data_IF_022506796632
#
_entry.id   IF_022506796632
#
_cell.length_a   1.000
_cell.length_b   1.000
_cell.length_c   1.000
_cell.angle_alpha   90.00
_cell.angle_beta   90.00
_cell.angle_gamma   90.00
#
_symmetry.space_group_name_H-M   'P 1'
#
loop_
_entity.id
_entity.type
_entity.pdbx_description
1 polymer ?
#
# COMPACT_ATOMS: atom_id res chain seq x y z
N UNK A 1 76.04 -9.05 20.90
CA UNK A 1 76.03 -8.84 22.22
C UNK A 1 75.58 -7.12 22.56
N UNK A 2 74.28 -7.00 22.74
CA UNK A 2 72.95 -8.17 23.10
C UNK A 2 71.83 -7.92 23.00
N UNK A 3 70.33 -8.01 22.82
CA UNK A 3 69.37 -7.48 23.25
C UNK A 3 69.05 -6.72 24.14
N UNK A 4 68.11 -5.79 24.56
CA UNK A 4 66.96 -5.87 25.24
C UNK A 4 65.87 -5.30 24.78
N UNK A 5 64.80 -5.96 24.05
CA UNK A 5 63.42 -5.40 23.89
C UNK A 5 62.94 -4.62 24.81
N UNK A 6 62.24 -3.80 24.79
CA UNK A 6 60.85 -3.28 25.61
C UNK A 6 60.21 -3.02 24.53
N UNK A 7 58.82 -3.99 24.83
CA UNK A 7 57.38 -3.88 24.13
C UNK A 7 56.28 -3.18 25.28
N UNK A 8 56.32 -2.11 24.23
CA UNK A 8 55.11 -1.27 25.40
C UNK A 8 53.86 -1.85 24.25
N UNK A 9 53.21 -2.95 24.35
CA UNK A 9 52.21 -3.09 23.95
C UNK A 9 51.29 -3.09 25.60
N UNK A 10 50.56 -1.42 25.08
CA UNK A 10 49.59 -1.21 25.94
C UNK A 10 48.68 -0.93 25.39
N UNK A 11 47.50 -1.48 24.55
CA UNK A 11 45.82 -2.04 24.95
C UNK A 11 45.67 -0.69 24.39
N UNK A 12 45.16 0.01 23.06
CA UNK A 12 44.36 0.42 22.83
C UNK A 12 42.99 -0.07 22.74
N UNK A 13 42.58 0.24 23.96
CA UNK A 13 41.03 -0.17 24.23
C UNK A 13 39.90 0.37 23.28
N UNK A 14 39.22 -0.35 22.33
CA UNK A 14 37.96 -0.25 21.48
C UNK A 14 37.31 -0.85 22.14
N UNK A 15 37.07 0.24 23.21
CA UNK A 15 35.39 -0.07 23.71
C UNK A 15 34.90 1.09 22.51
N UNK A 16 34.27 0.80 21.02
CA UNK A 16 33.32 1.40 20.41
C UNK A 16 31.79 1.28 21.48
N UNK A 17 31.81 2.31 21.52
CA UNK A 17 30.56 2.37 22.85
C UNK A 17 29.42 2.16 22.37
N UNK A 18 29.01 0.84 23.30
CA UNK A 18 27.71 0.32 22.92
C UNK A 18 26.59 1.29 22.60
N UNK A 19 26.38 2.27 22.71
CA UNK A 19 25.72 3.28 22.27
C UNK A 19 25.92 3.40 20.85
N UNK A 20 27.02 3.63 20.40
CA UNK A 20 27.82 3.37 18.85
C UNK A 20 26.89 2.31 18.14
N UNK A 21 27.21 1.30 18.78
CA UNK A 21 27.07 -0.16 18.05
C UNK A 21 25.08 -0.60 18.20
N UNK A 22 25.16 0.35 19.28
CA UNK A 22 23.34 -0.34 18.93
C UNK A 22 22.66 0.85 18.15
N UNK A 23 23.11 2.48 18.10
CA UNK A 23 22.67 3.17 17.21
C UNK A 23 22.67 2.22 15.63
N UNK A 24 23.78 2.05 15.39
CA UNK A 24 24.02 1.42 14.22
C UNK A 24 23.11 0.03 13.47
N UNK A 25 22.94 -0.88 15.11
CA UNK A 25 22.37 -2.03 14.56
C UNK A 25 20.52 -1.12 14.49
N UNK A 26 20.48 -0.19 15.05
CA UNK A 26 18.61 0.67 14.73
C UNK A 26 18.66 1.15 13.71
N UNK A 27 19.76 1.65 13.09
CA UNK A 27 19.64 2.50 11.94
C UNK A 27 19.55 1.33 10.54
N UNK A 28 20.35 0.13 10.54
CA UNK A 28 20.23 -0.82 9.91
C UNK A 28 19.38 -1.69 10.15
N UNK A 29 18.59 -1.84 11.30
CA UNK A 29 17.14 -2.71 11.23
C UNK A 29 16.05 -1.38 11.06
N UNK A 30 15.84 -0.33 11.20
CA UNK A 30 15.15 0.86 10.39
C UNK A 30 14.62 0.55 8.78
N UNK A 31 16.28 0.48 8.21
CA UNK A 31 16.67 0.03 6.57
C UNK A 31 15.92 -0.70 6.22
N UNK A 32 15.97 -1.90 7.19
CA UNK A 32 15.97 -3.25 7.11
C UNK A 32 13.66 -3.16 6.96
N UNK A 33 13.45 -2.53 7.72
CA UNK A 33 11.86 -2.39 8.39
C UNK A 33 11.36 -2.41 7.50
N UNK A 34 11.24 -0.80 6.30
CA UNK A 34 10.23 -0.56 5.22
C UNK A 34 9.92 -1.46 4.03
N UNK A 35 11.46 -2.36 3.59
CA UNK A 35 11.54 -3.59 2.65
C UNK A 35 10.48 -4.51 3.41
N UNK A 36 10.94 -4.85 4.80
CA UNK A 36 9.44 -6.29 5.22
C UNK A 36 8.10 -5.68 5.73
N UNK A 37 7.76 -4.24 5.56
CA UNK A 37 6.21 -4.07 5.15
C UNK A 37 6.18 -4.07 3.75
N UNK A 38 6.64 -3.57 2.93
CA UNK A 38 6.70 -3.62 1.19
C UNK A 38 6.07 -5.28 0.82
N UNK A 39 7.17 -6.22 1.58
CA UNK A 39 7.25 -7.56 1.35
C UNK A 39 5.80 -8.22 1.76
N UNK A 40 5.27 -7.68 2.95
CA UNK A 40 3.84 -8.29 3.51
C UNK A 40 2.72 -7.63 2.44
N UNK A 41 2.97 -6.44 2.64
CA UNK A 41 1.93 -5.67 1.84
C UNK A 41 1.47 -6.44 0.62
N UNK A 42 2.43 -6.78 -0.34
CA UNK A 42 2.63 -7.26 -1.34
C UNK A 42 1.65 -8.50 -1.09
N UNK A 43 2.36 -9.37 -0.47
CA UNK A 43 1.99 -10.87 -0.14
C UNK A 43 0.56 -10.99 0.12
N UNK A 44 0.36 -9.99 1.33
CA UNK A 44 -1.10 -9.76 1.50
C UNK A 44 -2.13 -9.58 -0.06
N UNK A 45 -1.85 -8.42 -0.51
CA UNK A 45 -2.48 -7.87 -2.42
C UNK A 45 -2.35 -9.42 -2.86
N UNK A 46 -1.45 -10.20 -3.18
CA UNK A 46 -1.18 -11.22 -3.93
C UNK A 46 -2.35 -12.25 -3.93
N UNK A 47 -2.25 -12.47 -2.42
CA UNK A 47 -3.23 -13.45 -1.77
C UNK A 47 -4.73 -13.12 -1.37
N UNK A 48 -4.96 -11.34 -1.64
CA UNK A 48 -6.40 -11.15 -1.72
C UNK A 48 -6.96 -11.67 -2.92
N UNK A 49 -5.84 -11.63 -4.10
CA UNK A 49 -6.43 -12.30 -4.89
C UNK A 49 -6.51 -13.46 -5.59
N UNK A 50 -5.66 -14.08 -5.05
CA UNK A 50 -5.63 -15.75 -4.98
C UNK A 50 -6.38 -16.18 -4.19
N UNK A 51 -7.53 -15.57 -3.24
CA UNK A 51 -8.60 -15.93 -2.30
C UNK A 51 -9.46 -16.79 -3.40
N UNK A 52 -9.65 -16.68 -4.53
CA UNK A 52 -10.20 -17.27 -5.37
C UNK A 52 -10.14 -18.74 -5.86
N UNK A 53 -8.86 -19.43 -5.46
CA UNK A 53 -7.80 -20.16 -6.12
C UNK A 53 -7.79 -21.06 -4.53
N UNK A 54 -7.08 -22.01 -4.81
CA UNK A 54 -6.64 -22.81 -3.57
C UNK A 54 -5.06 -23.01 -3.48
N UNK A 55 -4.53 -21.66 -3.95
CA UNK A 55 -3.08 -21.36 -3.72
C UNK A 55 -3.11 -19.84 -3.06
N UNK A 56 -1.75 -20.16 -2.39
CA UNK A 56 -1.54 -19.40 -1.35
C UNK A 56 0.27 -18.73 -1.41
N UNK A 57 0.46 -17.40 -1.47
CA UNK A 57 2.19 -17.46 -1.30
C UNK A 57 2.41 -16.85 0.30
N UNK A 58 3.62 -17.98 0.36
CA UNK A 58 3.92 -17.41 1.58
C UNK A 58 5.30 -16.19 1.72
N UNK A 59 5.79 -16.83 0.77
CA UNK A 59 7.18 -15.87 0.71
C UNK A 59 6.84 -15.89 -0.86
N UNK A 60 7.47 -14.72 -1.49
CA UNK A 60 7.68 -13.71 -2.67
C UNK A 60 8.19 -14.55 -3.60
N UNK A 61 9.61 -14.44 -3.11
CA UNK A 61 11.04 -14.70 -3.39
C UNK A 61 11.06 -16.27 -4.10
N UNK A 62 10.07 -17.05 -3.00
CA UNK A 62 10.40 -18.34 -4.04
C UNK A 62 9.25 -19.02 -3.90
N UNK A 63 8.11 -18.54 -3.76
CA UNK A 63 6.77 -19.12 -4.02
C UNK A 63 6.18 -18.68 -5.33
N UNK A 64 7.00 -17.33 -5.86
CA UNK A 64 6.66 -17.40 -7.39
C UNK A 64 7.55 -17.75 -8.66
N UNK A 65 8.78 -18.40 -7.95
CA UNK A 65 9.66 -18.81 -8.67
C UNK A 65 9.95 -20.32 -9.74
N UNK A 66 8.76 -20.49 -9.61
CA UNK A 66 8.46 -21.87 -10.61
C UNK A 66 7.13 -21.26 -11.56
N UNK A 67 6.59 -20.14 -11.38
CA UNK A 67 5.94 -19.18 -12.48
C UNK A 67 4.39 -19.78 -12.21
N UNK A 68 3.65 -20.65 -11.26
CA UNK A 68 2.38 -21.35 -11.04
C UNK A 68 1.21 -20.37 -10.70
N UNK A 69 1.96 -20.01 -9.54
CA UNK A 69 1.04 -18.67 -8.80
C UNK A 69 1.24 -17.54 -9.56
N UNK A 70 2.36 -16.78 -10.05
CA UNK A 70 2.58 -16.04 -11.24
C UNK A 70 1.31 -16.20 -12.28
N UNK A 71 1.43 -17.13 -12.48
CA UNK A 71 0.35 -17.16 -13.60
C UNK A 71 -1.03 -16.91 -12.89
N UNK A 72 -1.84 -18.31 -11.96
CA UNK A 72 -3.13 -17.75 -11.15
C UNK A 72 -3.03 -16.47 -10.99
N UNK A 73 -2.21 -15.58 -10.94
CA UNK A 73 -2.62 -13.71 -10.10
C UNK A 73 -2.50 -13.32 -11.37
N UNK A 74 -1.98 -13.62 -12.14
CA UNK A 74 -2.39 -13.00 -13.24
C UNK A 74 -3.35 -13.41 -14.57
N UNK A 75 -3.60 -14.29 -14.23
CA UNK A 75 -5.22 -15.36 -14.54
C UNK A 75 -6.14 -14.41 -13.92
N UNK A 76 -6.46 -14.35 -13.04
CA UNK A 76 -7.64 -13.53 -12.12
C UNK A 76 -7.52 -12.39 -12.22
N UNK A 77 -6.21 -11.16 -12.35
CA UNK A 77 -6.17 -10.15 -12.47
C UNK A 77 -7.02 -9.78 -13.43
N UNK A 78 -6.21 -10.32 -15.08
CA UNK A 78 -6.67 -9.87 -16.37
C UNK A 78 -7.44 -10.69 -17.08
N UNK A 79 -8.03 -11.74 -16.52
CA UNK A 79 -9.12 -12.58 -16.83
C UNK A 79 -8.96 -13.63 -17.85
N UNK A 80 -7.42 -13.38 -18.35
CA UNK A 80 -7.00 -14.27 -19.54
C UNK A 80 -6.94 -15.85 -18.66
N UNK A 81 -6.73 -16.89 -19.74
CA UNK A 81 -6.37 -17.79 -19.16
C UNK A 81 -5.32 -18.77 -20.19
N UNK A 82 -3.96 -18.93 -20.00
CA UNK A 82 -3.15 -19.31 -20.15
C UNK A 82 -3.23 -21.15 -20.52
N UNK A 83 -3.29 -21.30 -21.74
CA UNK A 83 -3.08 -22.91 -22.39
C UNK A 83 -2.31 -23.86 -22.33
N UNK A 84 -0.81 -23.16 -22.38
CA UNK A 84 0.30 -23.34 -22.55
C UNK A 84 1.16 -23.22 -21.16
N UNK A 85 1.60 -23.95 -20.35
CA UNK A 85 1.62 -23.90 -18.85
C UNK A 85 2.21 -25.09 -18.30
N UNK A 86 3.69 -25.41 -18.11
CA UNK A 86 4.55 -26.77 -17.25
C UNK A 86 3.62 -26.54 -16.05
N UNK A 87 2.65 -27.51 -16.18
CA UNK A 87 1.37 -27.88 -14.70
C UNK A 87 2.57 -28.40 -13.30
N UNK A 88 3.58 -28.73 -13.65
CA UNK A 88 4.93 -29.73 -12.91
C UNK A 88 6.15 -29.58 -13.33
N UNK A 89 6.42 -28.27 -12.97
CA UNK A 89 8.16 -27.39 -13.59
C UNK A 89 9.00 -28.02 -12.38
N UNK A 90 9.48 -28.59 -12.96
CA UNK A 90 10.40 -29.14 -12.24
C UNK A 90 12.06 -29.12 -12.29
N UNK A 91 11.95 -29.01 -13.66
CA UNK A 91 13.45 -28.40 -14.54
C UNK A 91 13.48 -26.67 -14.65
N UNK A 92 14.70 -26.00 -14.18
CA UNK A 92 14.86 -24.42 -14.44
C UNK A 92 14.03 -24.44 -15.75
N UNK A 93 14.37 -24.87 -16.32
CA UNK A 93 13.79 -24.75 -18.03
C UNK A 93 12.56 -24.12 -18.09
N UNK A 94 11.55 -25.00 -17.60
CA UNK A 94 10.09 -25.08 -17.86
C UNK A 94 9.60 -24.34 -16.55
N UNK A 95 10.55 -23.49 -15.35
CA UNK A 95 10.12 -22.78 -14.32
C UNK A 95 10.55 -21.13 -15.20
N UNK A 96 11.00 -21.46 -16.03
CA UNK A 96 11.31 -20.28 -16.34
C UNK A 96 10.83 -20.29 -18.18
N UNK A 97 10.25 -20.97 -18.66
CA UNK A 97 9.16 -21.04 -19.31
C UNK A 97 7.79 -20.37 -19.13
N UNK A 98 6.88 -20.68 -17.91
CA UNK A 98 5.92 -20.31 -17.08
C UNK A 98 6.27 -18.31 -16.65
N UNK A 99 7.27 -18.80 -16.20
CA UNK A 99 7.42 -17.09 -15.99
C UNK A 99 7.71 -16.24 -17.62
N UNK A 100 8.22 -16.72 -18.41
CA UNK A 100 8.60 -15.90 -19.31
C UNK A 100 7.18 -15.81 -20.17
N UNK A 101 6.58 -16.96 -20.37
CA UNK A 101 5.42 -16.39 -21.42
C UNK A 101 4.06 -15.63 -20.32
N UNK A 102 4.58 -15.45 -18.80
CA UNK A 102 3.45 -14.47 -18.38
C UNK A 102 4.20 -13.30 -18.61
N UNK A 103 5.57 -13.31 -18.42
CA UNK A 103 5.97 -11.57 -18.64
C UNK A 103 5.83 -11.09 -19.67
N UNK A 104 6.07 -12.40 -21.14
CA UNK A 104 6.07 -12.10 -22.46
C UNK A 104 4.45 -10.90 -22.50
N UNK A 105 3.26 -12.01 -21.77
CA UNK A 105 1.59 -11.83 -22.14
C UNK A 105 1.33 -10.14 -21.38
N UNK A 106 2.25 -9.82 -20.16
CA UNK A 106 2.15 -8.77 -19.62
C UNK A 106 2.46 -7.77 -20.28
N UNK A 107 3.55 -8.08 -21.35
CA UNK A 107 4.36 -6.75 -22.22
C UNK A 107 3.70 -5.93 -23.41
N UNK A 108 3.81 -7.34 -23.98
CA UNK A 108 2.71 -7.70 -25.31
C UNK A 108 1.56 -7.02 -25.21
N UNK A 109 0.77 -7.92 -24.64
CA UNK A 109 -0.84 -7.94 -24.22
C UNK A 109 -1.50 -6.63 -23.91
N UNK A 110 -1.19 -6.66 -22.46
CA UNK A 110 -1.74 -6.04 -21.66
C UNK A 110 -1.05 -4.82 -21.69
N UNK A 111 0.35 -4.23 -22.47
CA UNK A 111 1.20 -3.28 -22.56
C UNK A 111 2.08 -2.32 -21.55
N UNK A 112 2.20 -3.50 -19.99
CA UNK A 112 2.90 -3.29 -19.42
C UNK A 112 4.10 -2.70 -19.80
N UNK A 113 4.60 -1.76 -19.29
CA UNK A 113 6.12 -1.40 -19.15
C UNK A 113 6.88 -1.98 -17.79
N UNK A 114 7.09 -2.74 -18.22
CA UNK A 114 8.13 -4.01 -16.99
C UNK A 114 9.16 -3.19 -16.69
N UNK A 115 9.62 -1.98 -15.61
CA UNK A 115 10.64 -1.21 -16.17
C UNK A 115 11.05 -1.62 -14.62
N UNK A 116 12.59 -1.86 -14.33
CA UNK A 116 13.27 -2.02 -12.84
C UNK A 116 12.53 -1.21 -12.03
N UNK A 117 12.06 -1.61 -10.70
CA UNK A 117 11.47 -0.61 -9.76
C UNK A 117 12.77 0.54 -9.56
N UNK A 118 14.00 0.36 -9.64
CA UNK A 118 14.77 1.22 -9.30
C UNK A 118 15.40 2.26 -10.04
N UNK A 119 14.60 2.15 -11.45
CA UNK A 119 14.96 3.14 -12.30
C UNK A 119 13.66 4.10 -12.04
N UNK A 120 13.33 5.15 -11.48
CA UNK A 120 12.66 6.50 -10.81
C UNK A 120 12.95 7.07 -12.05
N UNK A 121 11.46 6.86 -13.02
CA UNK A 121 11.19 7.93 -13.67
C UNK A 121 10.77 9.11 -14.00
N UNK A 122 12.96 9.25 -14.07
CA UNK A 122 13.25 10.63 -14.13
C UNK A 122 12.78 11.25 -15.46
N UNK A 123 12.29 10.66 -16.85
CA UNK A 123 11.85 10.91 -18.12
C UNK A 123 10.77 11.50 -18.08
N UNK A 124 10.19 13.09 -17.22
CA UNK A 124 8.91 13.53 -17.43
C UNK A 124 8.92 14.25 -18.96
N UNK A 125 8.58 14.17 -19.83
CA UNK A 125 8.04 14.75 -20.92
C UNK A 125 7.02 15.98 -21.04
N UNK A 126 7.65 17.07 -20.22
CA UNK A 126 7.07 18.01 -19.88
C UNK A 126 5.77 18.52 -20.41
N UNK A 127 5.54 18.06 -21.78
CA UNK A 127 4.51 18.38 -22.66
C UNK A 127 3.09 17.93 -22.59
N UNK A 128 3.18 16.86 -21.97
CA UNK A 128 1.70 15.68 -22.07
C UNK A 128 1.85 15.77 -20.89
N UNK A 129 0.67 16.35 -19.76
CA UNK A 129 0.25 15.76 -18.63
C UNK A 129 -0.75 14.87 -18.33
N UNK A 130 0.48 13.62 -18.46
CA UNK A 130 -0.07 12.04 -17.87
C UNK A 130 0.45 12.33 -16.49
N UNK A 131 -0.46 12.17 -15.78
CA UNK A 131 -0.07 12.42 -14.10
C UNK A 131 0.49 10.85 -14.33
N UNK A 132 1.07 10.47 -13.33
CA UNK A 132 1.67 9.12 -13.09
C UNK A 132 0.55 8.09 -12.14
N UNK A 133 0.58 7.17 -12.02
CA UNK A 133 -0.25 6.64 -11.31
C UNK A 133 -0.60 6.83 -9.43
N UNK A 134 0.81 7.49 -9.20
CA UNK A 134 1.06 7.89 -7.82
C UNK A 134 0.38 9.75 -8.26
N UNK A 135 0.41 10.28 -8.87
CA UNK A 135 0.07 11.83 -9.24
C UNK A 135 -1.86 12.24 -9.07
N UNK A 136 -2.00 10.73 -9.91
CA UNK A 136 -3.79 10.74 -9.86
C UNK A 136 -4.25 9.61 -8.47
N UNK A 137 -3.36 9.15 -7.96
CA UNK A 137 -4.34 8.76 -6.90
C UNK A 137 -3.82 9.77 -5.85
N UNK A 138 -3.07 10.47 -5.39
CA UNK A 138 -2.89 11.94 -4.54
C UNK A 138 -4.03 12.92 -4.89
N UNK A 139 -4.43 13.61 -6.15
CA UNK A 139 -5.08 14.22 -6.64
C UNK A 139 -6.61 13.90 -6.01
N UNK A 140 -6.91 12.48 -6.39
CA UNK A 140 -8.05 11.49 -5.97
C UNK A 140 -8.22 12.09 -4.53
N UNK A 141 -7.53 11.53 -3.83
CA UNK A 141 -7.34 11.71 -2.47
C UNK A 141 -7.27 13.02 -1.63
N UNK A 142 -6.90 13.86 -2.59
CA UNK A 142 -7.12 15.37 -2.33
C UNK A 142 -8.13 15.94 -2.47
N UNK A 143 -9.01 15.54 -3.74
CA UNK A 143 -10.25 15.88 -3.97
C UNK A 143 -11.55 15.40 -3.20
N UNK A 144 -10.76 13.98 -2.59
CA UNK A 144 -12.13 13.56 -1.40
C UNK A 144 -11.78 14.40 -0.06
N UNK A 145 -10.65 14.36 0.48
CA UNK A 145 -10.27 15.82 1.71
C UNK A 145 -9.98 17.03 1.75
N UNK A 146 -10.20 17.80 0.84
CA UNK A 146 -10.45 18.98 0.87
C UNK A 146 -10.01 19.61 2.07
N UNK A 147 -10.31 19.22 2.85
CA UNK A 147 -9.37 20.41 4.35
C UNK A 147 -8.25 19.52 4.90
N UNK A 148 -7.80 18.20 4.39
CA UNK A 148 -6.72 17.81 5.04
C UNK A 148 -5.41 17.95 4.05
N UNK A 149 -4.68 18.51 4.20
CA UNK A 149 -3.29 18.42 3.41
C UNK A 149 -2.78 17.25 3.11
N UNK A 150 -3.43 16.36 2.49
CA UNK A 150 -2.41 15.56 1.87
C UNK A 150 -1.36 15.80 1.23
N UNK A 151 0.19 15.54 1.28
CA UNK A 151 1.13 15.48 0.16
C UNK A 151 1.74 14.49 -0.53
N UNK A 152 2.31 13.76 0.16
CA UNK A 152 2.69 12.17 -0.39
C UNK A 152 1.85 11.11 0.52
N UNK A 153 2.36 9.92 0.07
CA UNK A 153 1.94 8.20 0.69
C UNK A 153 3.32 7.95 2.13
N UNK A 154 3.41 8.55 2.83
CA UNK A 154 4.02 7.94 3.83
C UNK A 154 3.33 8.79 5.43
N UNK A 155 4.17 10.05 5.65
CA UNK A 155 4.22 10.50 6.98
C UNK A 155 2.73 11.32 7.21
N UNK A 156 1.94 11.81 5.84
CA UNK A 156 0.82 12.32 6.13
C UNK A 156 -0.57 11.04 6.44
N UNK A 157 0.06 10.22 6.96
CA UNK A 157 -0.66 9.40 7.38
C UNK A 157 -0.64 8.84 8.73
N UNK A 158 0.31 9.19 9.14
CA UNK A 158 0.68 8.31 10.73
C UNK A 158 0.64 8.94 11.61
N UNK A 159 -0.68 9.98 11.81
CA UNK A 159 -1.22 10.20 12.91
C UNK A 159 -2.75 9.17 13.11
N UNK A 160 -2.91 8.59 11.91
CA UNK A 160 -4.36 7.67 11.27
C UNK A 160 -5.31 8.53 11.27
N UNK A 161 -5.38 10.17 11.37
CA UNK A 161 -6.48 11.11 11.04
C UNK A 161 -6.87 11.00 9.77
N UNK A 162 -5.93 10.93 8.87
CA UNK A 162 -5.95 11.10 7.67
C UNK A 162 -7.27 9.93 7.09
N UNK A 163 -6.43 8.78 7.76
CA UNK A 163 -6.92 7.44 6.80
C UNK A 163 -8.84 7.79 7.69
N UNK A 164 -8.57 7.75 8.92
CA UNK A 164 -10.35 8.14 9.91
C UNK A 164 -11.04 8.62 8.25
N UNK A 165 -10.19 9.78 8.48
CA UNK A 165 -11.33 10.87 7.72
C UNK A 165 -11.50 10.47 6.07
N UNK A 166 -10.71 9.25 5.65
CA UNK A 166 -10.86 9.10 3.84
C UNK A 166 -12.06 8.24 4.26
N UNK A 167 -12.20 7.07 5.14
CA UNK A 167 -12.95 6.33 5.63
C UNK A 167 -14.66 7.22 6.16
N UNK A 168 -14.72 8.01 6.17
CA UNK A 168 -15.90 8.72 6.23
C UNK A 168 -16.12 9.55 5.14
N UNK A 169 -15.21 10.18 4.59
CA UNK A 169 -15.44 10.55 3.60
C UNK A 169 -15.85 9.81 2.30
N UNK A 170 -15.98 8.20 1.95
CA UNK A 170 -16.30 7.16 1.59
C UNK A 170 -17.66 6.81 1.81
N UNK A 171 -17.68 6.39 3.56
CA UNK A 171 -19.08 6.67 3.71
C UNK A 171 -19.46 7.44 5.06
N UNK A 172 -19.97 8.34 4.91
CA UNK A 172 -20.38 9.17 5.93
C UNK A 172 -20.96 8.41 7.34
N UNK A 173 -20.35 8.90 8.41
CA UNK A 173 -20.94 7.77 9.96
C UNK A 173 -20.35 6.54 10.20
N UNK A 174 -19.59 6.51 9.79
CA UNK A 174 -17.96 4.97 9.90
C UNK A 174 -17.22 5.38 10.75
N UNK A 175 -16.76 6.61 10.41
CA UNK A 175 -15.31 7.78 11.32
C UNK A 175 -15.87 8.94 11.66
N UNK A 176 -17.46 9.31 12.03
CA UNK A 176 -17.73 10.52 12.15
C UNK A 176 -16.98 11.03 12.97
N UNK A 177 -16.09 10.84 13.99
CA UNK A 177 -15.19 11.64 15.12
C UNK A 177 -14.16 12.27 14.57
N UNK A 178 -13.76 11.40 13.55
CA UNK A 178 -12.49 11.81 13.10
C UNK A 178 -11.45 13.13 13.26
N UNK A 179 -12.36 14.26 13.01
CA UNK A 179 -11.80 15.33 13.40
C UNK A 179 -11.26 15.66 14.79
N UNK A 180 -11.87 15.29 15.53
CA UNK A 180 -11.59 15.19 17.01
C UNK A 180 -10.49 14.09 17.70
N UNK A 181 -9.92 13.36 16.88
CA UNK A 181 -9.38 12.15 17.43
C UNK A 181 -7.72 12.96 17.72
N UNK A 182 -7.38 12.46 18.81
CA UNK A 182 -5.66 12.65 19.51
C UNK A 182 -4.72 12.04 18.61
N UNK A 183 -3.77 13.13 18.26
CA UNK A 183 -2.94 13.01 17.09
C UNK A 183 -1.66 11.84 17.88
N UNK A 184 -1.88 11.90 19.57
CA UNK A 184 -1.25 11.53 19.99
C UNK A 184 -1.07 9.82 20.28
N UNK A 185 -2.28 9.31 19.19
CA UNK A 185 -2.72 8.03 19.58
C UNK A 185 -3.19 7.16 18.41
N UNK A 186 -1.88 7.51 17.58
CA UNK A 186 -2.08 6.68 15.97
C UNK A 186 -2.31 5.55 15.29
N UNK A 187 -2.25 5.07 16.47
CA UNK A 187 -2.58 3.50 16.29
C UNK A 187 -4.01 3.10 16.49
N UNK A 188 -4.45 3.55 17.61
CA UNK A 188 -5.75 3.32 17.80
C UNK A 188 -6.70 4.27 17.13
N UNK A 189 -5.99 5.34 16.30
CA UNK A 189 -7.25 5.96 14.63
C UNK A 189 -7.11 5.21 14.00
N UNK A 190 -5.90 4.39 13.30
CA UNK A 190 -5.28 3.73 12.37
C UNK A 190 -6.03 2.42 12.54
N UNK A 191 -6.39 1.94 13.37
CA UNK A 191 -6.80 0.57 13.96
C UNK A 191 -8.20 0.50 13.96
N UNK A 192 -9.07 2.10 14.07
CA UNK A 192 -10.56 2.12 14.10
C UNK A 192 -11.37 2.20 12.33
N UNK A 193 -10.40 3.27 12.09
CA UNK A 193 -10.55 3.54 10.62
C UNK A 193 -10.38 2.15 9.61
N UNK A 194 -9.32 1.78 10.03
CA UNK A 194 -8.92 0.51 8.93
C UNK A 194 -9.62 -1.04 9.12
N UNK A 195 -10.23 -1.55 10.57
CA UNK A 195 -11.19 -2.09 10.65
C UNK A 195 -12.56 -1.73 10.24
N UNK A 196 -13.25 -0.21 10.24
CA UNK A 196 -14.38 -0.21 9.91
C UNK A 196 -14.33 -0.23 7.93
N UNK A 197 -13.25 0.18 7.43
CA UNK A 197 -12.89 0.14 6.34
C UNK A 197 -12.96 -1.23 5.66
N UNK A 198 -12.16 -2.26 6.59
CA UNK A 198 -12.56 -3.99 6.20
C UNK A 198 -13.93 -4.36 6.32
N UNK A 199 -14.65 -4.10 7.75
CA UNK A 199 -15.73 -4.69 7.72
C UNK A 199 -17.24 -4.01 6.75
N UNK A 200 -17.00 -2.41 6.12
CA UNK A 200 -18.61 -1.80 5.72
C UNK A 200 -17.95 -1.07 4.55
N UNK A 201 -16.40 -1.15 4.23
CA UNK A 201 -16.09 -0.55 2.65
C UNK A 201 -15.81 -1.74 2.14
N UNK A 202 -15.38 -2.93 2.24
CA UNK A 202 -14.74 -4.52 1.82
C UNK A 202 -13.29 -3.85 1.54
N UNK A 203 -12.71 -3.03 2.08
CA UNK A 203 -11.10 -3.05 1.49
C UNK A 203 -10.51 -3.32 2.23
N UNK A 204 -9.80 -4.73 2.69
CA UNK A 204 -8.98 -5.08 2.58
C UNK A 204 -7.91 -5.14 3.70
N UNK A 205 -7.29 -5.38 4.74
CA UNK A 205 -5.89 -4.85 5.10
C UNK A 205 -4.73 -5.31 4.40
N UNK A 206 -4.42 -4.77 3.72
CA UNK A 206 -3.22 -5.06 2.96
C UNK A 206 -1.99 -4.48 3.70
N UNK A 207 -2.00 -3.56 4.49
CA UNK A 207 -0.97 -3.12 5.21
C UNK A 207 -1.72 -3.24 6.32
N UNK A 208 -0.82 -2.89 7.42
CA UNK A 208 -1.23 -3.40 8.96
C UNK A 208 -1.55 -1.73 9.52
N UNK A 209 -2.01 -1.66 10.65
CA UNK A 209 -1.87 -0.41 11.49
C UNK A 209 -1.24 0.10 11.81
N UNK A 210 -0.16 -0.74 12.74
CA UNK A 210 1.42 -0.44 13.02
C UNK A 210 2.03 -0.10 12.16
N UNK A 211 1.92 -0.88 11.39
CA UNK A 211 2.68 -0.96 9.65
C UNK A 211 2.26 0.74 9.15
N UNK A 212 1.18 0.97 8.76
CA UNK A 212 0.99 2.63 8.66
C UNK A 212 1.33 3.58 9.11
N UNK A 213 1.57 3.76 10.52
CA UNK A 213 1.82 4.59 11.70
C UNK A 213 3.41 4.59 11.15
N UNK A 214 3.89 3.99 11.01
CA UNK A 214 5.14 3.51 10.82
C UNK A 214 6.07 5.09 10.60
N UNK A 215 7.01 5.88 11.00
CA UNK A 215 7.30 6.89 10.02
C UNK A 215 8.30 6.38 8.44
N UNK A 216 8.70 4.99 9.23
CA UNK A 216 9.04 4.59 7.94
C UNK A 216 8.59 3.49 6.82
N UNK A 217 7.53 3.93 7.10
CA UNK A 217 6.40 3.31 6.01
C UNK A 217 7.03 3.40 4.79
N UNK A 218 7.07 3.01 3.21
CA UNK A 218 7.29 3.54 2.34
C UNK A 218 5.95 3.35 1.27
N UNK A 219 6.42 4.35 0.55
CA UNK A 219 5.03 5.13 -0.29
C UNK A 219 4.38 3.75 -1.18
N UNK A 220 4.60 2.85 -1.66
CA UNK A 220 4.21 2.02 -2.30
C UNK A 220 3.24 0.91 -1.33
N UNK A 221 3.62 0.17 -0.60
CA UNK A 221 2.74 0.11 0.38
C UNK A 221 1.46 0.93 0.91
N UNK A 222 1.64 1.55 0.54
CA UNK A 222 0.51 2.61 1.52
C UNK A 222 -0.08 3.18 -0.17
N UNK A 223 0.64 3.25 -0.99
CA UNK A 223 -0.21 3.32 -2.28
C UNK A 223 -1.04 2.37 -2.61
N UNK A 224 -0.44 0.76 -2.41
CA UNK A 224 -1.48 -0.14 -2.56
C UNK A 224 -2.40 -0.31 -1.84
N UNK A 225 -2.38 0.18 -0.44
CA UNK A 225 -3.36 0.54 0.28
C UNK A 225 -4.70 0.71 -0.31
N UNK A 226 -4.05 2.11 -0.02
CA UNK A 226 -4.63 3.51 -0.57
C UNK A 226 -5.42 3.46 -1.92
N UNK A 227 -4.55 2.48 -2.91
CA UNK A 227 -5.54 2.36 -4.04
C UNK A 227 -6.85 1.81 -4.28
N UNK A 228 -7.22 0.93 -3.21
CA UNK A 228 -8.42 0.28 -2.93
C UNK A 228 -9.61 1.13 -3.05
N UNK A 229 -9.68 2.24 -1.75
CA UNK A 229 -10.66 3.28 -1.84
C UNK A 229 -11.48 3.74 -2.82
N UNK A 230 -10.69 4.09 -4.19
CA UNK A 230 -11.67 4.33 -5.29
C UNK A 230 -12.71 3.69 -5.90
N UNK A 231 -12.62 2.14 -5.56
CA UNK A 231 -13.74 1.27 -5.69
C UNK A 231 -14.28 0.66 -4.30
N UNK A 232 -14.32 1.27 -3.31
CA UNK A 232 -14.91 0.89 -2.17
C UNK A 232 -16.27 0.98 -1.96
N UNK A 233 -17.04 -0.38 -1.33
CA UNK A 233 -18.40 -1.14 -1.43
C UNK A 233 -18.88 -0.60 -0.26
N UNK A 234 -19.78 0.19 0.50
CA UNK A 234 -20.96 0.09 1.50
C UNK A 234 -21.37 -1.33 1.41
N UNK A 235 -20.92 -2.13 2.17
CA UNK A 235 -22.39 -2.90 2.82
C UNK A 235 -23.53 -2.47 3.64
N UNK A 236 -24.34 -3.51 3.03
CA UNK A 236 -25.63 -3.22 3.78
C UNK A 236 -26.24 -3.55 4.81
N UNK A 237 -26.71 -2.68 6.11
CA UNK A 237 -26.38 -3.12 7.56
C UNK A 237 -25.53 -2.19 7.99
N UNK A 238 -24.59 -1.25 7.47
CA UNK A 238 -23.66 -0.50 7.94
C UNK A 238 -24.16 0.37 9.61
N UNK A 239 -23.49 0.28 10.01
CA UNK A 239 -23.68 1.13 11.67
C UNK A 239 -23.03 2.67 11.43
N UNK A 240 -23.79 3.09 10.66
CA UNK A 240 -23.74 4.63 10.17
C UNK A 240 -24.24 5.64 11.40
N UNK A 241 -23.41 6.38 11.80
CA UNK A 241 -23.68 7.69 13.23
C UNK A 241 -24.13 8.56 12.11
N UNK A 242 -25.16 9.19 12.18
CA UNK A 242 -25.24 10.52 11.43
C UNK A 242 -24.57 11.21 12.37
N UNK A 243 -23.87 12.11 12.04
CA UNK A 243 -23.48 13.33 12.33
C UNK A 243 -24.69 14.48 11.29
N UNK A 244 -24.70 15.61 12.28
CA UNK A 244 -25.66 16.31 11.49
C UNK A 244 -24.71 17.14 10.89
N UNK A 245 -24.98 17.19 9.46
CA UNK A 245 -23.90 17.92 8.66
C UNK A 245 -24.83 18.98 7.87
N UNK A 246 -25.46 19.76 8.21
CA UNK A 246 -25.92 21.24 7.06
C UNK A 246 -25.73 20.89 5.88
N UNK A 247 -24.11 20.77 5.80
CA UNK A 247 -23.92 21.17 4.06
C UNK A 247 -24.05 19.93 3.60
N UNK A 248 -24.14 18.76 3.67
CA UNK A 248 -24.33 17.51 3.18
C UNK A 248 -25.70 16.80 3.08
N UNK A 249 -26.80 18.26 3.24
CA UNK A 249 -28.65 17.87 3.29
C UNK A 249 -28.83 18.60 1.61
N UNK A 250 -28.88 17.24 0.47
CA UNK A 250 -29.57 17.12 -0.49
C UNK A 250 -30.96 17.28 -0.76
N UNK A 251 -31.61 18.70 -0.80
CA UNK A 251 -33.31 18.06 -1.09
C UNK A 251 -33.49 18.20 -2.56
N UNK A 252 -34.13 17.04 -2.87
CA UNK A 252 -34.14 17.20 -4.80
C UNK A 252 -35.99 16.92 -4.38
N UNK A 253 -36.73 18.12 -5.23
CA UNK A 253 -38.22 18.34 -5.06
C UNK A 253 -38.56 18.94 -6.70
N UNK A 254 -39.20 18.51 -7.52
CA UNK A 254 -39.48 18.92 -8.47
C UNK A 254 -39.90 20.49 -8.15
N UNK A 255 -39.24 21.40 -9.28
CA UNK A 255 -39.10 22.59 -9.42
C UNK A 255 -40.45 23.17 -10.40
N UNK A 256 -41.55 23.55 -9.16
CA UNK A 256 -43.41 24.06 -9.75
C UNK A 256 -42.56 25.20 -11.08
N UNK A 257 -42.58 25.50 -12.38
CA UNK A 257 -43.05 26.00 -13.05
C UNK A 257 -44.55 26.35 -12.76
N UNK A 258 -44.26 27.89 -12.51
CA UNK A 258 -45.26 28.72 -12.42
C UNK A 258 -45.67 28.65 -13.60
N UNK A 259 -47.21 27.72 -13.66
CA UNK A 259 -47.85 28.38 -14.88
C UNK A 259 -48.52 29.70 -14.93
N UNK A 260 -47.62 30.41 -16.02
CA UNK A 260 -48.32 31.83 -15.92
C UNK A 260 -50.32 31.76 -16.08
N UNK A 261 -50.81 31.95 -16.03
CA UNK A 261 -52.08 32.00 -15.96
C UNK A 261 -52.77 33.45 -16.58
N UNK A 262 -53.10 33.76 -18.12
CA UNK A 262 -53.42 34.25 -18.70
C UNK A 262 -53.21 35.95 -18.78
#
# INVERSE_FOLDING_TARGET
>A
MDHDEDSSDRDCGLVESDEETRMAEKELAEDAQWKIFQKNTFTRWANEHLKKTDLRIEDLETDLSDGLRLVALVEVLSGHKFRHINKRPTFRTQKLENVTTVLRYLEETEGLRLISIDEENVLQDDRNQTQGPKQRLLAWVKQKLPIIPIRNFTTDWNDGIAIGALVDACAPGLCPDWPHWDQQNPLRNATEAMTAADDWLSIPQLIRPEEMIDPNVDEKSMMTYISQFPNACLKEGAPLRAKLNPSKVRAYGPVNQVSQVS
#
